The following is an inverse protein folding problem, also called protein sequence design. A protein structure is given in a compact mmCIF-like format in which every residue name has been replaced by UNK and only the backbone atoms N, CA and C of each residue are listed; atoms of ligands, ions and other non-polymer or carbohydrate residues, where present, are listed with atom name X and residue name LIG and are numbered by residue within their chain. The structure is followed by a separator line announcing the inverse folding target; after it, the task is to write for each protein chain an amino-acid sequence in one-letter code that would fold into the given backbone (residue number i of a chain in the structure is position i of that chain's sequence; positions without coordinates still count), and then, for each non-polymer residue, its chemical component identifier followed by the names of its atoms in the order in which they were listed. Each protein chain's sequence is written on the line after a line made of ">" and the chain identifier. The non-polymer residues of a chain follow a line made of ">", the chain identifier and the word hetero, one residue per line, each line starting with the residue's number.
data_IF_890674857149
#
_entry.id   IF_890674857149
#
_cell.length_a   1.000
_cell.length_b   1.000
_cell.length_c   1.000
_cell.angle_alpha   90.00
_cell.angle_beta   90.00
_cell.angle_gamma   90.00
#
_symmetry.space_group_name_H-M   'P 1'
#
loop_
_entity.id
_entity.type
_entity.pdbx_description
1 polymer ?
#
# COMPACT_ATOMS: atom_id res chain seq x y z
N UNK A 1 14.95 3.93 -2.84
CA UNK A 1 14.16 4.17 -1.69
C UNK A 1 12.88 3.03 -1.96
N UNK A 2 12.19 2.45 -0.84
CA UNK A 2 10.55 1.64 -1.51
C UNK A 2 9.92 2.38 -0.54
N UNK A 3 8.50 2.25 -1.05
CA UNK A 3 7.47 2.86 -0.64
C UNK A 3 6.64 2.01 0.13
N UNK A 4 5.90 1.92 1.31
CA UNK A 4 5.19 1.52 2.03
C UNK A 4 3.63 1.97 2.33
N UNK A 5 2.73 1.68 2.22
CA UNK A 5 1.44 1.84 2.33
C UNK A 5 0.99 1.13 3.43
N UNK A 6 0.48 2.07 4.45
CA UNK A 6 -0.40 1.68 5.94
C UNK A 6 -1.82 1.26 5.58
N UNK A 7 -2.52 0.49 5.96
CA UNK A 7 -3.70 -0.20 5.69
C UNK A 7 -4.87 -0.11 7.07
N UNK A 8 -5.70 -0.03 7.06
CA UNK A 8 -6.80 0.25 8.06
C UNK A 8 -7.17 -1.30 7.93
N UNK A 9 -8.24 -1.85 8.61
CA UNK A 9 -9.14 -2.62 9.03
C UNK A 9 -9.59 -3.04 8.14
N UNK A 10 -9.70 -2.37 7.23
CA UNK A 10 -10.43 -2.80 6.07
C UNK A 10 -9.73 -2.80 4.57
N UNK A 11 -8.47 -2.45 4.55
CA UNK A 11 -7.63 -2.72 3.77
C UNK A 11 -7.72 -1.01 2.91
N UNK A 12 -8.24 -0.43 3.33
CA UNK A 12 -8.21 1.27 3.22
C UNK A 12 -6.88 1.61 3.07
N UNK A 13 -6.06 1.81 2.15
CA UNK A 13 -4.57 3.00 2.99
C UNK A 13 -5.06 4.49 2.92
N UNK A 14 -4.08 4.41 4.51
CA UNK A 14 -4.28 5.62 5.34
C UNK A 14 -3.12 6.76 5.06
N UNK A 15 -2.01 5.56 4.91
CA UNK A 15 -0.81 6.62 4.74
C UNK A 15 0.33 5.89 3.33
N UNK A 16 0.88 6.19 3.14
CA UNK A 16 2.19 5.62 1.91
C UNK A 16 3.41 6.68 2.47
N UNK A 17 4.08 6.01 2.68
CA UNK A 17 5.42 6.49 3.41
C UNK A 17 6.63 6.21 2.73
N UNK A 18 7.99 6.51 2.33
CA UNK A 18 9.19 6.21 1.76
C UNK A 18 9.60 5.69 3.00
N UNK A 19 10.40 4.49 2.92
CA UNK A 19 11.25 3.42 3.99
C UNK A 19 12.66 2.72 3.22
N UNK A 20 13.05 2.04 3.86
CA UNK A 20 14.18 1.28 3.40
C UNK A 20 13.72 0.47 2.45
N UNK A 21 15.02 0.04 1.59
CA UNK A 21 14.50 -0.77 0.18
C UNK A 21 14.28 -2.09 1.12
N UNK A 22 13.98 -2.93 0.50
CA UNK A 22 13.72 -4.58 0.68
C UNK A 22 14.63 -5.14 1.04
N UNK A 23 15.90 -4.97 0.24
CA UNK A 23 17.00 -5.79 0.87
C UNK A 23 17.87 -5.49 1.71
N UNK A 24 17.62 -4.46 2.47
CA UNK A 24 18.39 -3.75 3.58
C UNK A 24 18.26 -4.71 4.32
N UNK A 25 19.38 -4.74 5.52
CA UNK A 25 19.33 -5.40 6.64
C UNK A 25 20.31 -4.64 7.43
N UNK A 26 19.27 -4.48 8.68
CA UNK A 26 19.63 -3.10 10.22
C UNK A 26 19.34 -4.38 11.18
N UNK A 27 20.36 -4.18 12.08
CA UNK A 27 20.20 -4.58 13.57
C UNK A 27 19.38 -6.38 13.04
N UNK A 28 19.63 -6.68 12.22
CA UNK A 28 18.88 -7.89 11.82
C UNK A 28 17.58 -8.00 11.25
N UNK A 29 16.91 -6.96 10.81
CA UNK A 29 15.63 -6.71 10.70
C UNK A 29 15.59 -6.59 8.84
N UNK A 30 15.09 -7.42 8.30
CA UNK A 30 14.88 -7.96 6.65
C UNK A 30 13.73 -7.36 6.26
N UNK A 31 12.83 -7.80 6.77
CA UNK A 31 10.81 -7.65 6.79
C UNK A 31 10.73 -6.38 6.84
N UNK A 32 10.99 -5.38 5.81
CA UNK A 32 10.32 -4.05 6.54
C UNK A 32 8.96 -4.05 6.42
N UNK A 33 7.84 -4.35 5.57
CA UNK A 33 6.71 -4.48 5.42
C UNK A 33 6.25 -5.03 7.08
N UNK A 34 6.65 -6.20 7.78
CA UNK A 34 6.41 -6.33 9.26
C UNK A 34 6.73 -5.19 10.74
N UNK A 35 8.34 -4.42 10.13
CA UNK A 35 8.74 -3.69 10.84
C UNK A 35 7.99 -2.73 11.13
N UNK A 36 7.62 -2.03 9.90
CA UNK A 36 6.89 -0.41 9.77
C UNK A 36 5.55 -1.27 10.18
N UNK A 37 4.60 -1.92 9.95
CA UNK A 37 3.51 -2.02 10.48
C UNK A 37 3.28 -2.60 11.86
N UNK A 38 4.11 -3.13 13.05
CA UNK A 38 4.15 -3.35 14.15
C UNK A 38 4.47 -2.36 14.48
N UNK A 39 5.52 -1.02 14.09
CA UNK A 39 5.88 0.09 14.71
C UNK A 39 4.36 1.06 14.56
N UNK A 40 4.03 1.37 13.63
CA UNK A 40 2.55 1.79 13.67
C UNK A 40 1.39 1.23 13.73
N UNK A 41 1.64 -0.18 14.70
CA UNK A 41 0.17 -0.96 14.64
C UNK A 41 -0.87 -1.07 13.88
N UNK A 42 -0.55 -1.17 12.18
CA UNK A 42 -1.23 -1.10 11.12
C UNK A 42 -0.55 -2.04 9.93
N UNK A 43 -1.23 -2.75 9.12
CA UNK A 43 -0.79 -3.55 8.42
C UNK A 43 0.03 -2.23 7.02
N UNK A 44 0.97 -3.25 6.77
CA UNK A 44 1.93 -2.48 6.45
C UNK A 44 2.14 -3.77 4.86
N UNK A 45 1.75 -2.98 3.44
CA UNK A 45 2.58 -3.83 2.16
C UNK A 45 3.53 -2.54 1.26
N UNK A 46 3.92 -3.56 0.66
CA UNK A 46 5.45 -2.67 -0.56
C UNK A 46 4.66 -2.13 -1.37
N UNK A 47 4.71 -1.33 -1.50
CA UNK A 47 4.20 -0.32 -2.85
C UNK A 47 4.94 0.07 -4.10
N UNK A 48 5.04 0.23 -5.01
CA UNK A 48 5.89 1.26 -6.02
C UNK A 48 5.42 2.22 -6.52
N UNK A 49 6.48 3.61 -6.98
CA UNK A 49 5.90 4.37 -7.23
C UNK A 49 5.61 4.03 -9.14
N UNK A 50 6.06 3.45 -9.31
CA UNK A 50 6.08 2.87 -11.11
C UNK A 50 4.56 1.97 -11.47
N UNK A 51 4.39 1.62 -10.14
CA UNK A 51 3.33 0.70 -10.18
C UNK A 51 3.65 -0.74 -10.57
N UNK A 52 4.82 -1.25 -10.53
CA UNK A 52 5.43 -2.48 -10.65
C UNK A 52 5.48 -3.37 -9.54
N UNK A 53 4.84 -2.83 -8.73
CA UNK A 53 4.44 -3.59 -7.64
C UNK A 53 3.07 -3.46 -7.00
N UNK A 54 2.26 -4.95 -6.97
CA UNK A 54 0.66 -4.64 -6.44
C UNK A 54 0.08 -4.12 -7.43
N UNK A 55 0.54 -4.32 -8.87
CA UNK A 55 -0.38 -3.47 -9.87
C UNK A 55 -0.73 -2.09 -10.21
N UNK A 56 0.00 -1.31 -9.41
CA UNK A 56 -0.22 0.31 -9.26
C UNK A 56 0.42 0.83 -8.04
N UNK A 57 0.81 2.19 -7.76
CA UNK A 57 1.15 2.86 -6.63
C UNK A 57 -0.03 3.39 -5.94
N UNK A 58 0.51 2.98 -4.49
CA UNK A 58 -1.09 2.95 -3.47
C UNK A 58 -0.92 4.81 -2.97
N UNK A 59 -2.26 4.50 -3.11
CA UNK A 59 -2.46 6.11 -2.79
C UNK A 59 -3.53 6.16 -2.14
N UNK A 60 -3.44 7.18 -1.02
CA UNK A 60 -4.21 6.87 0.41
C UNK A 60 -5.83 7.24 -0.42
N UNK A 61 -6.68 6.42 0.64
CA UNK A 61 -7.86 5.88 0.10
C UNK A 61 -8.07 4.90 -1.05
N UNK A 62 -7.33 4.25 -1.37
CA UNK A 62 -7.26 3.17 -2.47
C UNK A 62 -7.14 1.67 -1.59
N UNK A 63 -7.90 0.56 -1.60
CA UNK A 63 -8.00 -0.79 -1.17
C UNK A 63 -7.45 -1.82 -1.75
N UNK A 64 -6.32 -2.25 -0.52
CA UNK A 64 -5.74 -3.46 -1.08
C UNK A 64 -6.80 -4.84 -1.29
N UNK A 65 -6.44 -5.49 -2.54
CA UNK A 65 -7.53 -6.38 -3.00
C UNK A 65 -6.73 -8.01 -2.93
N UNK A 66 -6.67 -8.60 -1.60
CA UNK A 66 -5.99 -9.59 -1.62
C UNK A 66 -5.77 -10.94 -2.68
N UNK A 67 -6.97 -11.09 -3.06
CA UNK A 67 -7.05 -11.91 -4.02
C UNK A 67 -6.25 -11.55 -5.88
N UNK A 68 -6.73 -10.52 -5.71
CA UNK A 68 -6.02 -9.88 -6.71
C UNK A 68 -4.12 -9.63 -6.51
N UNK A 69 -4.07 -9.45 -5.41
CA UNK A 69 -2.62 -8.81 -4.60
C UNK A 69 -2.57 -7.57 -5.44
N UNK A 70 -3.24 -6.72 -5.64
CA UNK A 70 -3.01 -5.63 -6.11
C UNK A 70 -3.78 -4.45 -5.34
N UNK A 71 -3.60 -2.70 -5.43
CA UNK A 71 -4.15 -1.85 -4.83
C UNK A 71 -5.14 -1.31 -5.97
N UNK A 72 -6.48 -1.13 -5.99
CA UNK A 72 -7.65 -0.75 -6.24
C UNK A 72 -7.90 1.02 -5.96
N UNK A 73 -8.24 1.79 -6.86
CA UNK A 73 -8.11 3.09 -6.58
C UNK A 73 -9.50 3.01 -6.51
N UNK A 74 -9.79 4.05 -5.82
CA UNK A 74 -11.15 4.52 -5.07
C UNK A 74 -12.48 4.23 -6.45
N UNK A 75 -13.36 3.66 -6.02
CA UNK A 75 -14.73 3.90 -6.88
C UNK A 75 -15.32 5.21 -7.57
N UNK A 76 -15.23 5.49 -9.06
CA UNK A 76 -15.68 6.56 -9.00
C UNK A 76 -17.30 6.85 -9.56
N UNK A 77 -17.58 7.48 -8.58
CA UNK A 77 -18.75 7.46 -8.93
C UNK A 77 -19.43 7.42 -10.58
N UNK A 78 -18.46 8.18 -10.98
CA UNK A 78 -18.13 7.63 -12.71
C UNK A 78 -18.74 7.51 -13.38
N UNK A 79 -18.94 7.25 -13.00
CA UNK A 79 -19.37 6.43 -13.86
C UNK A 79 -20.19 7.43 -13.90
N UNK A 80 -20.59 7.52 -13.73
CA UNK A 80 -21.17 7.93 -14.00
C UNK A 80 -21.60 8.08 -14.53
N UNK A 81 -22.04 7.93 -14.81
CA UNK A 81 -22.36 8.73 -14.89
C UNK A 81 -23.08 9.35 -15.48
N UNK A 82 -22.87 8.99 -15.33
CA UNK A 82 -24.00 8.82 -15.82
C UNK A 82 -24.48 9.99 -16.01
N UNK A 83 -24.95 9.84 -15.57
CA UNK A 83 -25.63 10.17 -15.74
C UNK A 83 -25.92 10.80 -16.15
N UNK A 84 -26.20 11.25 -15.85
CA UNK A 84 -27.11 11.42 -16.29
C UNK A 84 -26.83 11.86 -16.23
#
# INVERSE_FOLDING_TARGET
>A
MAHYAFLDENNVVTEVIVGRHEWEVVDGISDWEEWYGNFRGQRCLRTSYNGNIRGRYAGIGYTYDETLDEFIAPSEPEETPDED
#
